data_IF_092541880796
#
_entry.id   IF_092541880796
#
_cell.length_a   1.000
_cell.length_b   1.000
_cell.length_c   1.000
_cell.angle_alpha   90.00
_cell.angle_beta   90.00
_cell.angle_gamma   90.00
#
_symmetry.space_group_name_H-M   'P 1'
#
loop_
_entity.id
_entity.type
_entity.pdbx_description
1 polymer ?
#
# COMPACT_ATOMS: atom_id res chain seq x y z
N UNK A 1 -7.48 3.49 9.35
CA UNK A 1 -6.08 2.67 10.36
C UNK A 1 -4.61 3.51 10.29
N UNK A 2 -4.48 3.77 9.05
CA UNK A 2 -2.99 4.67 8.81
C UNK A 2 -2.85 5.98 9.54
N UNK A 3 -4.44 6.91 8.93
CA UNK A 3 -4.40 8.14 9.81
C UNK A 3 -4.50 8.29 11.06
N UNK A 4 -4.72 7.46 12.16
CA UNK A 4 -4.91 7.00 13.27
C UNK A 4 -3.39 7.12 13.62
N UNK A 5 -2.98 6.45 13.39
CA UNK A 5 -1.36 6.03 13.60
C UNK A 5 -0.14 7.40 13.29
N UNK A 6 -0.48 7.77 12.11
CA UNK A 6 0.45 9.06 12.01
C UNK A 6 -0.33 10.29 12.53
N UNK A 7 -1.30 10.22 13.12
CA UNK A 7 -1.81 11.06 14.09
C UNK A 7 -1.36 10.84 15.70
N UNK A 8 -1.23 9.37 15.93
CA UNK A 8 -0.45 9.35 17.14
C UNK A 8 1.21 9.50 16.94
N UNK A 9 1.75 9.24 16.35
CA UNK A 9 2.93 10.29 15.94
C UNK A 9 3.67 11.83 15.78
N UNK A 10 2.57 12.37 14.96
CA UNK A 10 2.81 13.64 15.58
C UNK A 10 2.47 14.09 17.18
N UNK A 11 1.54 13.49 17.57
CA UNK A 11 1.05 13.86 18.88
C UNK A 11 2.53 12.99 19.67
N UNK A 12 2.77 12.13 19.95
CA UNK A 12 3.92 11.89 20.41
C UNK A 12 5.34 12.38 20.33
N UNK A 13 5.46 13.15 19.71
CA UNK A 13 6.66 14.30 18.96
C UNK A 13 5.77 15.22 19.23
N UNK A 14 4.75 15.88 19.67
CA UNK A 14 4.97 17.25 20.46
C UNK A 14 4.83 16.87 21.77
N UNK A 15 4.31 15.74 22.24
CA UNK A 15 4.35 15.34 23.61
C UNK A 15 5.96 15.31 23.81
N UNK A 16 6.78 14.21 23.11
CA UNK A 16 8.25 14.04 23.45
C UNK A 16 9.00 15.49 23.06
N UNK A 17 8.81 16.55 22.73
CA UNK A 17 9.55 17.56 22.76
C UNK A 17 9.26 18.36 23.76
N UNK A 18 7.68 18.86 24.26
CA UNK A 18 7.47 19.33 24.86
C UNK A 18 8.01 18.78 26.68
N UNK A 19 8.28 17.47 26.71
CA UNK A 19 8.38 17.07 27.82
C UNK A 19 10.16 17.36 28.30
N UNK A 20 10.99 16.65 27.18
CA UNK A 20 12.16 17.21 27.22
C UNK A 20 12.52 18.83 27.49
N UNK A 21 12.07 19.49 27.02
CA UNK A 21 12.19 20.97 26.84
C UNK A 21 12.04 21.27 29.09
N UNK A 22 10.76 20.88 29.55
CA UNK A 22 10.72 20.86 30.80
C UNK A 22 11.96 20.05 31.82
N UNK A 23 12.10 18.63 31.37
CA UNK A 23 13.27 18.15 31.94
C UNK A 23 14.99 18.11 31.74
N UNK A 24 15.00 18.52 30.12
CA UNK A 24 16.77 19.37 30.21
C UNK A 24 16.92 20.48 30.59
N UNK A 25 18.01 21.07 30.04
CA UNK A 25 18.67 22.64 30.18
C UNK A 25 19.87 22.08 29.13
N UNK A 26 19.70 23.66 28.17
CA UNK A 26 20.71 23.64 27.37
C UNK A 26 20.24 23.48 25.60
N UNK A 27 21.01 23.51 25.02
CA UNK A 27 20.90 23.63 23.52
C UNK A 27 19.47 22.41 23.33
N UNK A 28 19.64 21.31 23.76
CA UNK A 28 18.59 20.44 23.38
C UNK A 28 17.11 21.16 23.70
N UNK A 29 16.89 21.96 24.30
CA UNK A 29 15.65 23.02 24.63
C UNK A 29 15.83 24.32 23.78
N UNK A 30 16.02 24.75 22.96
CA UNK A 30 15.98 26.04 22.30
C UNK A 30 15.35 25.67 21.06
N UNK A 31 14.30 26.39 20.68
CA UNK A 31 13.73 26.74 19.62
C UNK A 31 12.85 25.23 19.08
N UNK A 32 13.40 24.98 18.12
CA UNK A 32 12.52 23.92 17.89
C UNK A 32 12.78 22.42 17.61
N UNK A 33 14.54 22.47 18.88
CA UNK A 33 15.26 21.75 18.87
C UNK A 33 14.69 20.44 19.74
N UNK A 34 13.69 20.88 20.98
CA UNK A 34 13.14 19.37 21.28
C UNK A 34 12.47 18.77 20.54
N UNK A 35 11.52 19.53 19.53
CA UNK A 35 10.63 18.75 18.11
C UNK A 35 11.49 17.90 17.33
N UNK A 36 12.73 18.53 16.66
CA UNK A 36 13.50 17.86 15.95
C UNK A 36 13.95 16.69 16.55
N UNK A 37 14.64 16.77 17.79
CA UNK A 37 15.51 15.66 18.79
C UNK A 37 14.15 14.37 18.65
N UNK A 38 13.36 14.95 18.99
CA UNK A 38 11.84 13.54 18.94
C UNK A 38 11.79 12.82 17.88
N UNK A 39 11.28 13.93 16.73
CA UNK A 39 11.31 13.30 15.20
C UNK A 39 12.41 12.27 14.78
N UNK A 40 13.68 12.47 14.96
CA UNK A 40 14.62 11.90 14.47
C UNK A 40 14.92 11.02 15.66
N UNK A 41 14.91 10.79 16.79
CA UNK A 41 14.95 9.71 17.86
C UNK A 41 13.17 8.87 17.38
N UNK A 42 12.08 8.78 17.01
CA UNK A 42 11.19 8.11 17.12
C UNK A 42 11.31 7.49 15.71
N UNK A 43 12.22 8.30 14.45
CA UNK A 43 12.03 7.47 13.26
C UNK A 43 13.37 7.13 12.94
N UNK A 44 14.52 6.82 14.39
CA UNK A 44 15.41 5.49 14.42
C UNK A 44 17.12 6.65 13.17
N UNK A 45 16.54 7.68 13.45
CA UNK A 45 17.42 8.37 12.23
C UNK A 45 18.57 8.25 12.92
N UNK A 46 18.40 9.04 14.35
CA UNK A 46 19.41 9.34 15.27
C UNK A 46 20.84 9.95 14.90
N UNK A 47 20.57 11.27 14.57
CA UNK A 47 22.15 11.87 14.52
C UNK A 47 23.34 12.15 15.12
N UNK A 48 22.84 12.49 16.83
CA UNK A 48 23.64 12.31 17.50
C UNK A 48 23.89 13.94 17.79
N UNK A 49 23.14 14.95 17.46
CA UNK A 49 23.25 15.95 17.41
C UNK A 49 23.19 16.90 18.10
N UNK A 50 22.04 16.29 19.17
CA UNK A 50 21.29 16.24 20.61
C UNK A 50 20.68 15.22 20.79
N UNK A 51 21.03 15.19 22.45
CA UNK A 51 20.88 13.96 23.28
C UNK A 51 20.34 14.36 24.44
N UNK A 52 19.70 13.83 25.32
CA UNK A 52 19.51 14.30 26.97
C UNK A 52 20.34 13.63 27.95
N UNK A 53 20.63 14.91 28.61
CA UNK A 53 21.70 14.62 29.18
C UNK A 53 21.79 14.71 31.08
N UNK A 54 20.36 14.39 31.19
CA UNK A 54 20.17 14.38 32.72
C UNK A 54 19.68 12.67 32.43
N UNK A 55 19.94 12.12 34.16
CA UNK A 55 19.08 10.75 34.29
C UNK A 55 17.56 10.69 34.24
N UNK A 56 16.86 11.60 34.12
CA UNK A 56 15.04 11.92 33.95
C UNK A 56 15.04 11.78 32.29
N UNK A 57 16.06 12.46 31.63
CA UNK A 57 15.51 12.71 30.12
C UNK A 57 15.80 11.39 29.72
N UNK A 58 16.72 10.93 29.94
CA UNK A 58 17.25 9.48 29.63
C UNK A 58 16.34 8.68 29.96
N UNK A 59 15.28 8.52 30.92
CA UNK A 59 14.84 7.49 31.29
C UNK A 59 13.40 7.62 30.48
N UNK A 60 13.34 9.06 30.33
CA UNK A 60 11.83 9.66 29.05
C UNK A 60 12.55 9.12 27.60
N UNK A 61 13.68 9.61 27.17
CA UNK A 61 13.85 9.10 25.88
C UNK A 61 13.83 7.90 25.84
N UNK A 62 14.27 6.43 26.68
CA UNK A 62 13.82 5.42 26.36
C UNK A 62 12.29 4.86 26.15
N UNK A 63 11.18 5.95 27.03
CA UNK A 63 10.10 5.71 26.43
C UNK A 63 9.65 5.82 25.23
N UNK A 64 9.82 7.14 25.17
CA UNK A 64 9.89 7.74 23.51
C UNK A 64 10.28 7.31 22.53
N UNK A 65 11.38 6.06 22.60
CA UNK A 65 12.42 5.31 21.35
C UNK A 65 10.79 4.33 21.20
N UNK A 66 10.37 3.42 22.63
CA UNK A 66 9.65 2.35 22.58
C UNK A 66 8.12 2.81 21.53
N UNK A 67 7.61 3.82 21.99
CA UNK A 67 6.49 4.13 21.45
C UNK A 67 7.09 4.75 20.36
N UNK A 68 8.22 5.26 19.78
CA UNK A 68 7.94 5.50 18.60
C UNK A 68 8.14 4.30 17.10
N UNK A 69 9.50 3.36 17.88
CA UNK A 69 9.35 2.25 17.16
C UNK A 69 7.92 1.58 16.77
N UNK A 70 7.67 1.50 17.55
CA UNK A 70 6.25 0.82 17.49
C UNK A 70 4.92 1.46 16.44
N UNK A 71 5.08 2.64 16.64
CA UNK A 71 4.32 3.29 16.20
C UNK A 71 4.60 3.76 14.22
N UNK A 72 5.81 3.58 14.69
CA UNK A 72 6.31 3.66 13.09
C UNK A 72 6.14 2.15 12.24
N UNK A 73 6.59 1.30 13.02
CA UNK A 73 6.08 0.06 12.77
C UNK A 73 5.08 -0.57 12.62
N UNK A 74 4.24 0.37 13.06
CA UNK A 74 2.65 -0.40 12.76
C UNK A 74 1.82 0.60 11.88
N UNK A 75 2.74 1.77 11.34
CA UNK A 75 2.55 2.56 10.03
C UNK A 75 2.84 2.03 8.88
N UNK A 76 4.24 1.90 8.88
CA UNK A 76 4.65 0.78 7.71
C UNK A 76 3.77 -0.65 7.21
N UNK A 77 3.42 -1.12 8.60
CA UNK A 77 2.59 -2.59 8.25
C UNK A 77 0.83 -2.31 7.86
N UNK A 78 0.71 -0.83 8.37
CA UNK A 78 -0.46 -0.26 7.75
C UNK A 78 -0.56 -0.36 6.67
N UNK A 79 0.72 0.43 6.10
CA UNK A 79 0.64 0.82 4.34
C UNK A 79 0.90 -0.25 3.42
N UNK A 80 1.48 -1.42 4.13
CA UNK A 80 2.46 -2.69 3.33
C UNK A 80 0.49 -3.81 3.17
N UNK A 81 -0.55 -3.39 4.43
CA UNK A 81 -1.59 -4.24 4.16
C UNK A 81 -2.13 -3.95 3.10
N UNK A 82 -2.67 -2.43 2.57
CA UNK A 82 -3.07 -1.93 1.77
C UNK A 82 -2.77 -2.34 0.26
N UNK A 83 -1.57 -2.27 0.13
CA UNK A 83 -0.41 -3.33 -1.13
C UNK A 83 -1.11 -4.81 -1.03
N UNK A 84 -1.28 -5.20 0.07
CA UNK A 84 -1.34 -6.85 0.22
C UNK A 84 -3.08 -7.02 -0.23
N UNK A 85 -3.53 -6.00 0.27
CA UNK A 85 -5.18 -6.32 -0.13
C UNK A 85 -5.70 -6.22 -1.22
N UNK A 86 -5.02 -5.39 -1.87
CA UNK A 86 -5.26 -4.69 -3.33
C UNK A 86 -4.91 -5.99 -4.43
N UNK A 87 -3.30 -6.15 -4.38
CA UNK A 87 -2.96 -7.09 -5.14
C UNK A 87 -3.87 -8.44 -4.96
N UNK A 88 -4.31 -8.73 -3.64
CA UNK A 88 -5.57 -10.15 -3.57
C UNK A 88 -6.55 -9.92 -4.34
N UNK A 89 -7.48 -8.84 -4.13
CA UNK A 89 -8.15 -8.64 -4.62
C UNK A 89 -8.20 -8.74 -6.45
N UNK A 90 -7.16 -8.03 -6.93
CA UNK A 90 -6.95 -7.94 -8.73
C UNK A 90 -6.83 -9.25 -9.12
N UNK A 91 -5.94 -10.39 -8.35
CA UNK A 91 -5.57 -11.58 -8.45
C UNK A 91 -6.99 -12.27 -8.49
N UNK A 92 -8.20 -11.84 -7.47
CA UNK A 92 -9.25 -12.46 -7.53
C UNK A 92 -10.39 -12.23 -8.53
N UNK A 93 -10.16 -11.14 -9.23
CA UNK A 93 -11.00 -10.66 -10.03
C UNK A 93 -12.23 -9.87 -9.25
N UNK A 94 -11.92 -9.43 -8.32
CA UNK A 94 -12.72 -8.57 -7.11
C UNK A 94 -12.72 -6.79 -7.45
N UNK A 95 -11.98 -6.25 -8.14
CA UNK A 95 -11.99 -5.07 -8.84
C UNK A 95 -12.57 -4.49 -9.38
N UNK A 96 -13.35 -3.17 -8.93
CA UNK A 96 -14.10 -2.52 -9.96
C UNK A 96 -13.58 -1.76 -10.99
N UNK A 97 -13.69 -2.19 -12.41
CA UNK A 97 -13.06 -2.11 -13.27
C UNK A 97 -13.97 -0.61 -14.41
N UNK A 98 -13.44 0.83 -14.38
CA UNK A 98 -13.60 1.60 -15.06
C UNK A 98 -12.77 2.21 -16.42
N UNK A 99 -13.15 0.97 -17.14
CA UNK A 99 -12.53 1.10 -18.43
C UNK A 99 -13.45 1.42 -19.66
N UNK A 100 -12.92 1.88 -20.96
CA UNK A 100 -13.69 2.61 -21.82
C UNK A 100 -12.91 1.69 -23.10
N UNK A 101 -13.49 1.46 -23.67
CA UNK A 101 -12.92 0.86 -25.45
C UNK A 101 -12.52 -0.68 -25.49
N UNK A 102 -12.55 -1.83 -24.11
CA UNK A 102 -12.37 -2.60 -23.92
C UNK A 102 -12.97 -3.82 -24.81
N UNK A 103 -12.48 -4.95 -24.98
CA UNK A 103 -13.08 -6.36 -25.17
C UNK A 103 -13.17 -6.68 -23.87
N UNK A 104 -14.33 -7.51 -23.52
CA UNK A 104 -14.80 -8.70 -22.72
C UNK A 104 -15.17 -9.94 -23.33
N UNK A 105 -14.47 -10.74 -22.42
CA UNK A 105 -14.42 -12.26 -23.08
C UNK A 105 -15.13 -13.00 -21.65
N UNK A 106 -16.87 -13.22 -22.04
CA UNK A 106 -17.38 -14.01 -20.91
C UNK A 106 -17.59 -15.29 -21.22
N UNK A 107 -16.93 -16.38 -20.20
CA UNK A 107 -17.05 -17.75 -19.94
C UNK A 107 -15.38 -18.03 -20.59
N UNK A 108 -14.90 -19.04 -20.10
CA UNK A 108 -13.76 -19.82 -20.41
C UNK A 108 -13.96 -21.64 -20.63
N UNK A 109 -13.70 -21.75 -22.23
CA UNK A 109 -13.74 -23.04 -22.16
C UNK A 109 -12.21 -23.28 -23.34
N UNK A 110 -11.99 -24.49 -23.72
CA UNK A 110 -10.54 -25.03 -24.18
C UNK A 110 -10.84 -23.90 -25.86
N UNK A 111 -11.35 -23.39 -26.38
CA UNK A 111 -10.99 -22.54 -27.37
C UNK A 111 -10.91 -21.31 -26.76
N UNK A 112 -11.18 -20.67 -25.72
CA UNK A 112 -11.05 -19.37 -25.54
C UNK A 112 -9.44 -19.19 -25.66
N UNK A 113 -8.72 -19.65 -25.67
CA UNK A 113 -7.33 -19.14 -25.54
C UNK A 113 -7.25 -18.78 -27.05
N UNK A 114 -7.56 -19.57 -28.28
CA UNK A 114 -7.56 -19.44 -29.97
C UNK A 114 -8.05 -18.21 -29.77
N UNK A 115 -9.73 -17.90 -29.26
CA UNK A 115 -10.29 -16.55 -29.20
C UNK A 115 -8.61 -15.72 -28.88
N UNK A 116 -8.75 -15.41 -27.97
CA UNK A 116 -7.77 -14.45 -27.50
C UNK A 116 -6.30 -14.35 -28.25
N UNK A 117 -5.63 -15.87 -28.81
CA UNK A 117 -4.90 -16.04 -29.69
C UNK A 117 -5.10 -14.95 -31.24
N UNK A 118 -6.35 -14.74 -31.89
CA UNK A 118 -6.96 -14.33 -32.84
C UNK A 118 -6.96 -12.48 -32.77
N UNK A 119 -7.41 -12.42 -31.46
CA UNK A 119 -7.63 -10.95 -31.20
C UNK A 119 -6.49 -10.22 -30.81
N UNK A 120 -5.28 -11.14 -30.52
CA UNK A 120 -4.07 -10.51 -29.92
C UNK A 120 -3.28 -9.68 -30.57
N UNK A 121 -3.17 -10.24 -31.84
CA UNK A 121 -2.74 -9.60 -33.17
C UNK A 121 -3.29 -8.23 -33.83
N UNK A 122 -4.42 -8.45 -33.46
CA UNK A 122 -5.28 -7.33 -33.93
C UNK A 122 -5.15 -6.03 -32.91
N UNK A 123 -5.55 -6.51 -31.60
CA UNK A 123 -5.09 -5.26 -30.63
C UNK A 123 -3.90 -4.91 -30.44
N UNK A 124 -2.57 -4.64 -30.86
CA UNK A 124 -1.79 -4.69 -30.80
C UNK A 124 -1.55 -3.84 -32.22
N UNK A 125 -2.44 -3.62 -33.07
CA UNK A 125 -2.24 -2.65 -33.92
C UNK A 125 -3.05 -1.83 -33.61
N UNK A 126 -4.16 -1.75 -32.92
CA UNK A 126 -5.10 -0.76 -32.65
C UNK A 126 -5.04 -0.15 -31.50
N UNK A 127 -3.61 -0.16 -30.59
CA UNK A 127 -3.66 0.52 -29.33
C UNK A 127 -4.96 0.19 -28.40
N UNK A 128 -5.73 -0.17 -28.82
CA UNK A 128 -7.16 -0.80 -27.40
C UNK A 128 -6.68 -2.33 -27.17
N UNK A 129 -5.73 -2.41 -25.97
CA UNK A 129 -5.08 -3.03 -25.56
C UNK A 129 -5.57 -3.95 -24.44
N UNK A 130 -6.30 -3.48 -24.08
CA UNK A 130 -7.09 -3.77 -22.62
C UNK A 130 -8.47 -5.09 -22.78
N UNK A 131 -8.28 -6.57 -22.38
CA UNK A 131 -9.28 -7.40 -22.60
C UNK A 131 -9.32 -7.75 -20.92
N UNK A 132 -11.05 -7.96 -20.87
CA UNK A 132 -11.48 -8.21 -19.38
C UNK A 132 -12.06 -9.74 -19.93
N UNK A 133 -11.67 -10.42 -18.69
CA UNK A 133 -12.11 -11.95 -19.02
C UNK A 133 -13.04 -12.27 -18.07
N UNK A 134 -14.04 -12.69 -18.04
CA UNK A 134 -15.53 -12.45 -16.71
C UNK A 134 -15.03 -13.95 -17.14
N UNK A 135 -14.86 -14.47 -15.47
CA UNK A 135 -14.76 -16.16 -15.41
C UNK A 135 -15.01 -16.63 -14.09
N UNK A 136 -14.53 -18.01 -14.08
CA UNK A 136 -14.37 -19.04 -12.43
C UNK A 136 -12.67 -19.67 -12.17
N UNK A 137 -11.91 -18.81 -13.47
CA UNK A 137 -10.92 -19.59 -13.66
C UNK A 137 -9.66 -19.05 -12.24
N UNK A 138 -8.93 -19.95 -11.60
CA UNK A 138 -8.11 -19.92 -10.76
C UNK A 138 -7.15 -18.78 -10.83
N UNK A 139 -6.59 -18.51 -10.02
CA UNK A 139 -5.33 -16.88 -9.94
C UNK A 139 -4.05 -17.58 -10.87
N UNK A 140 -3.79 -18.83 -10.68
CA UNK A 140 -2.72 -19.42 -11.42
C UNK A 140 -3.03 -19.55 -13.01
N UNK A 141 -4.22 -19.89 -13.32
CA UNK A 141 -4.52 -20.09 -14.76
C UNK A 141 -4.41 -18.58 -15.62
N UNK A 142 -4.82 -17.44 -14.70
CA UNK A 142 -5.19 -16.32 -14.91
C UNK A 142 -3.38 -15.84 -15.11
N UNK A 143 -3.04 -16.20 -14.17
CA UNK A 143 -1.03 -15.67 -14.40
C UNK A 143 -0.85 -16.36 -15.87
N UNK A 144 -1.06 -17.00 -15.93
CA UNK A 144 -0.36 -18.34 -17.13
C UNK A 144 -0.81 -17.28 -18.50
N UNK A 145 -1.97 -17.04 -17.97
CA UNK A 145 -2.59 -16.15 -19.77
C UNK A 145 -2.21 -14.86 -19.75
N UNK A 146 -1.81 -14.41 -18.66
CA UNK A 146 -0.99 -12.94 -18.71
C UNK A 146 0.09 -13.22 -19.23
N UNK A 147 1.17 -13.78 -18.54
CA UNK A 147 2.31 -14.38 -18.88
C UNK A 147 2.38 -14.54 -20.72
N UNK A 148 1.51 -15.69 -20.98
CA UNK A 148 1.14 -15.79 -22.51
C UNK A 148 0.78 -14.55 -23.16
N UNK A 149 0.41 -13.47 -23.02
CA UNK A 149 0.25 -12.29 -24.00
C UNK A 149 0.61 -11.03 -23.35
N UNK A 150 1.80 -10.83 -22.94
CA UNK A 150 2.63 -9.54 -22.36
C UNK A 150 2.54 -8.34 -23.01
N UNK A 151 1.60 -8.22 -24.55
CA UNK A 151 1.77 -6.77 -25.02
C UNK A 151 -0.10 -6.23 -24.50
N UNK A 152 -0.63 -7.47 -23.78
CA UNK A 152 -2.07 -7.23 -23.96
C UNK A 152 -2.31 -7.08 -22.21
N UNK A 153 -2.86 -5.82 -22.00
CA UNK A 153 -3.56 -5.75 -20.47
C UNK A 153 -4.78 -6.50 -20.49
N UNK A 154 -4.51 -8.13 -19.19
CA UNK A 154 -5.74 -9.16 -19.10
C UNK A 154 -6.05 -8.63 -17.52
N UNK A 155 -7.70 -7.88 -17.41
CA UNK A 155 -8.14 -7.42 -16.19
C UNK A 155 -8.69 -8.78 -16.22
N UNK A 156 -9.49 -9.45 -14.65
CA UNK A 156 -10.18 -10.47 -14.56
C UNK A 156 -11.08 -10.00 -13.83
N UNK A 157 -12.63 -10.54 -14.04
CA UNK A 157 -13.29 -10.29 -12.81
C UNK A 157 -14.05 -11.74 -12.63
N UNK A 158 -13.90 -11.76 -11.37
CA UNK A 158 -14.49 -13.44 -10.95
C UNK A 158 -16.32 -13.26 -10.89
N UNK A 159 -16.59 -14.23 -11.62
CA UNK A 159 -18.17 -14.45 -11.27
C UNK A 159 -18.77 -15.20 -12.74
N UNK A 160 -20.15 -15.19 -12.27
CA UNK A 160 -20.88 -16.21 -13.21
C UNK A 160 -21.17 -14.66 -14.35
N UNK A 161 -20.97 -14.67 -15.71
CA UNK A 161 -21.43 -13.58 -16.49
C UNK A 161 -23.23 -13.24 -16.80
N UNK A 162 -23.85 -14.66 -15.96
CA UNK A 162 -24.92 -14.74 -16.28
C UNK A 162 -25.56 -13.52 -15.22
N UNK A 163 -25.07 -13.03 -14.30
CA UNK A 163 -25.65 -12.18 -13.41
C UNK A 163 -25.53 -10.97 -13.75
N UNK A 164 -26.26 -10.03 -13.41
CA UNK A 164 -26.42 -8.42 -13.89
C UNK A 164 -25.61 -7.34 -13.15
N UNK A 165 -25.66 -8.30 -11.71
CA UNK A 165 -24.37 -7.29 -11.38
C UNK A 165 -22.75 -7.68 -11.60
N UNK A 166 -22.57 -8.46 -12.42
CA UNK A 166 -20.81 -8.55 -12.37
C UNK A 166 -20.85 -7.21 -13.33
N UNK A 167 -22.02 -6.74 -14.56
CA UNK A 167 -21.50 -5.34 -15.30
C UNK A 167 -21.72 -4.15 -14.66
N UNK A 168 -22.10 -4.25 -13.39
CA UNK A 168 -21.84 -2.58 -12.51
C UNK A 168 -20.05 -2.39 -11.94
N UNK A 169 -19.55 -4.05 -11.69
CA UNK A 169 -18.46 -3.46 -11.74
C UNK A 169 -17.49 -2.59 -12.15
#
# INVERSE_FOLDING_TARGET
>A
MAFSVSAGILITMVIGGLVIQVLETGEITEGDTPFWWAIVTMTTVGYGDYSPSSPQGRLFAIIIMFIGISLVSLLTASISSIFVVQNIREGKGLEKLNLKNHIILCGWNPSAIRVLESIYDRIIQTRENEVVLVNDLDEKEIAQIKNKFPKMTVHFVAGDFTHEEIYKK
#
